data_IF_457027821281
#
_entry.id   IF_457027821281
#
_cell.length_a   1.000
_cell.length_b   1.000
_cell.length_c   1.000
_cell.angle_alpha   90.00
_cell.angle_beta   90.00
_cell.angle_gamma   90.00
#
_symmetry.space_group_name_H-M   'P 1'
#
loop_
_entity.id
_entity.type
_entity.pdbx_description
1 polymer ?
#
# COMPACT_ATOMS: atom_id res chain seq x y z
N UNK A 1 -4.50 7.99 30.92
CA UNK A 1 -3.88 7.08 31.30
C UNK A 1 -3.04 6.64 30.86
N UNK A 2 -2.08 7.29 30.40
CA UNK A 2 -1.07 6.24 29.23
C UNK A 2 -0.27 5.48 29.98
N UNK A 3 -0.60 4.34 28.47
CA UNK A 3 0.75 2.88 28.93
C UNK A 3 1.76 3.16 28.09
N UNK A 4 3.32 3.34 28.12
CA UNK A 4 4.32 3.12 27.29
C UNK A 4 4.84 1.98 27.27
N UNK A 5 5.38 1.18 26.14
CA UNK A 5 6.21 0.04 25.74
C UNK A 5 7.77 0.52 26.09
N UNK A 6 8.35 -0.54 26.70
CA UNK A 6 10.04 -0.08 26.74
C UNK A 6 10.95 -1.51 26.44
N UNK A 7 11.58 -1.73 25.96
CA UNK A 7 12.69 -2.41 25.60
C UNK A 7 13.67 -2.93 26.45
N UNK A 8 14.30 -3.52 26.96
CA UNK A 8 15.38 -3.45 27.44
C UNK A 8 16.40 -3.88 26.55
N UNK A 9 17.74 -3.76 26.80
CA UNK A 9 18.44 -3.57 25.36
C UNK A 9 19.40 -4.89 26.04
N UNK A 10 19.58 -5.42 27.42
CA UNK A 10 20.35 -6.60 27.46
C UNK A 10 18.88 -7.95 27.32
N UNK A 11 18.23 -8.12 27.86
CA UNK A 11 17.43 -9.17 27.23
C UNK A 11 16.60 -9.19 26.16
N UNK A 12 16.36 -7.88 25.67
CA UNK A 12 15.54 -7.86 24.49
C UNK A 12 13.78 -7.97 24.78
N UNK A 13 13.37 -8.11 25.63
CA UNK A 13 11.92 -8.61 26.04
C UNK A 13 11.54 -7.01 26.36
N UNK A 14 10.05 -6.76 25.78
CA UNK A 14 9.96 -5.49 26.03
C UNK A 14 8.52 -6.08 27.01
N UNK A 15 8.03 -4.76 28.11
CA UNK A 15 7.42 -4.55 29.24
C UNK A 15 6.73 -3.19 29.28
N UNK A 16 5.74 -3.20 29.21
CA UNK A 16 4.71 -2.22 29.48
C UNK A 16 4.21 -1.44 30.39
N UNK A 17 4.37 -0.58 30.96
CA UNK A 17 5.28 0.86 32.44
C UNK A 17 3.52 1.38 32.08
N UNK A 18 3.08 1.69 32.98
CA UNK A 18 1.82 2.62 33.68
C UNK A 18 2.52 4.00 34.21
N UNK A 19 2.58 5.23 33.14
CA UNK A 19 3.27 6.72 33.74
C UNK A 19 1.92 7.17 33.73
N UNK A 20 2.91 8.84 34.29
CA UNK A 20 1.35 9.43 34.46
C UNK A 20 0.78 10.79 33.33
N UNK A 21 2.48 10.63 32.66
CA UNK A 21 2.50 11.66 31.69
C UNK A 21 3.47 11.31 30.91
N UNK A 22 3.91 11.55 29.08
CA UNK A 22 5.21 11.27 28.61
C UNK A 22 6.63 11.56 29.19
N UNK A 23 6.30 13.08 29.83
CA UNK A 23 7.77 13.03 30.81
C UNK A 23 8.25 12.85 32.16
N UNK A 24 6.98 11.64 32.54
CA UNK A 24 7.47 10.97 33.60
C UNK A 24 8.62 10.20 33.26
N UNK A 25 9.84 9.66 34.55
CA UNK A 25 10.85 9.39 34.43
C UNK A 25 10.53 7.83 33.84
N UNK A 26 11.45 7.18 33.66
CA UNK A 26 11.47 6.48 32.64
C UNK A 26 11.54 5.28 33.82
N UNK A 27 10.96 3.58 33.41
CA UNK A 27 11.39 2.51 34.85
C UNK A 27 12.83 2.92 35.08
N UNK A 28 13.08 2.29 36.02
CA UNK A 28 14.91 2.10 36.36
C UNK A 28 15.43 0.86 35.91
N UNK A 29 14.22 0.01 35.98
CA UNK A 29 14.96 -1.40 35.72
C UNK A 29 13.88 -2.24 35.00
N UNK A 30 14.00 -3.32 34.62
CA UNK A 30 13.72 -4.35 33.69
C UNK A 30 13.36 -4.93 34.61
N UNK A 31 11.71 -5.77 34.47
CA UNK A 31 11.34 -6.61 35.32
C UNK A 31 11.43 -8.21 35.21
N UNK A 32 12.38 -8.31 34.23
CA UNK A 32 12.90 -9.40 33.59
C UNK A 32 14.66 -9.83 34.15
N UNK A 33 15.09 -8.92 33.69
CA UNK A 33 16.98 -8.77 33.76
C UNK A 33 16.73 -7.71 35.03
N UNK A 34 16.43 -6.84 35.49
CA UNK A 34 17.23 -6.06 36.71
C UNK A 34 17.97 -4.93 35.72
N UNK A 35 18.10 -4.97 34.44
CA UNK A 35 19.27 -3.56 33.82
C UNK A 35 18.78 -2.77 33.85
N UNK A 36 19.27 -1.51 33.51
CA UNK A 36 19.16 -0.07 34.09
C UNK A 36 18.85 0.37 32.33
N UNK A 37 19.64 -0.27 30.78
CA UNK A 37 19.12 -0.22 29.84
C UNK A 37 18.01 -0.45 29.19
N UNK A 38 16.74 0.27 29.30
CA UNK A 38 15.64 0.30 29.18
C UNK A 38 14.99 1.55 28.05
N UNK A 39 14.68 1.21 26.77
CA UNK A 39 14.71 2.40 25.70
C UNK A 39 12.94 2.16 25.50
N UNK A 40 12.27 3.31 25.70
CA UNK A 40 11.03 3.62 25.31
C UNK A 40 10.79 2.93 24.02
N UNK A 41 9.86 2.42 23.27
CA UNK A 41 8.93 2.23 21.98
C UNK A 41 7.81 2.45 21.55
N UNK A 42 7.31 1.98 20.50
CA UNK A 42 6.43 2.13 19.69
C UNK A 42 5.76 0.67 19.22
N UNK A 43 4.51 0.20 20.02
CA UNK A 43 4.36 -1.36 19.80
C UNK A 43 4.03 -1.56 18.12
N UNK A 44 4.72 -2.77 17.92
CA UNK A 44 4.13 -2.74 16.36
C UNK A 44 2.58 -2.77 16.13
N UNK A 45 2.55 -2.17 14.73
CA UNK A 45 1.55 -1.80 14.43
C UNK A 45 1.65 -1.82 12.97
N UNK A 46 0.25 -2.56 12.04
CA UNK A 46 0.09 -2.80 10.62
C UNK A 46 -0.66 -1.25 10.38
N UNK A 47 -0.11 -1.27 9.00
CA UNK A 47 -0.67 -0.15 8.40
C UNK A 47 -1.59 -1.27 7.20
N UNK A 48 -2.63 -0.50 6.77
CA UNK A 48 -3.39 -1.24 5.65
C UNK A 48 -3.07 -0.69 4.54
N UNK A 49 -2.96 -1.22 3.58
CA UNK A 49 -2.39 -0.79 2.02
C UNK A 49 -4.05 -0.24 1.32
N UNK A 50 -4.36 0.87 0.89
CA UNK A 50 -4.93 0.86 -0.45
C UNK A 50 -4.98 0.79 -1.35
N UNK A 51 -6.03 -0.03 -1.92
CA UNK A 51 -6.13 -0.86 -3.00
C UNK A 51 -5.81 -0.07 -4.66
N UNK A 52 -5.77 1.16 -4.42
CA UNK A 52 -4.67 1.90 -5.14
C UNK A 52 -3.16 1.48 -4.86
N UNK A 53 -3.11 1.85 -3.91
CA UNK A 53 -1.50 1.37 -3.50
C UNK A 53 -1.17 -0.01 -3.72
N UNK A 54 -1.84 -1.06 -3.82
CA UNK A 54 -1.45 -2.51 -3.88
C UNK A 54 -0.97 -2.53 -5.47
N UNK A 55 -2.35 -2.15 -5.91
CA UNK A 55 -1.95 -2.00 -7.69
C UNK A 55 -1.54 -1.45 -8.03
N UNK A 56 -0.44 -0.23 -7.74
CA UNK A 56 0.50 0.62 -8.28
C UNK A 56 2.00 -0.45 -7.90
N UNK A 57 1.88 -1.61 -7.14
CA UNK A 57 2.74 -2.24 -6.04
C UNK A 57 2.95 -3.80 -6.89
N UNK A 58 1.87 -4.08 -7.48
CA UNK A 58 1.75 -5.28 -8.43
C UNK A 58 3.08 -5.39 -10.00
N UNK A 59 4.03 -4.38 -9.84
CA UNK A 59 5.39 -5.37 -10.71
C UNK A 59 5.08 -4.88 -11.77
N UNK A 60 6.42 -3.84 -12.38
CA UNK A 60 6.20 -3.48 -13.67
C UNK A 60 6.28 -4.82 -14.69
N UNK A 61 6.96 -5.89 -14.15
CA UNK A 61 7.29 -7.48 -14.68
C UNK A 61 5.36 -7.88 -15.57
N UNK A 62 4.39 -7.61 -14.43
CA UNK A 62 3.11 -8.61 -14.73
C UNK A 62 2.68 -7.43 -15.69
N UNK A 63 2.97 -5.93 -15.73
CA UNK A 63 2.01 -5.29 -16.89
C UNK A 63 2.79 -5.34 -18.08
N UNK A 64 3.92 -6.03 -18.16
CA UNK A 64 5.07 -6.29 -19.63
C UNK A 64 4.37 -7.52 -19.96
N UNK A 65 3.85 -8.22 -19.24
CA UNK A 65 3.50 -9.90 -19.70
C UNK A 65 2.39 -9.55 -20.26
N UNK A 66 1.28 -8.75 -19.71
CA UNK A 66 -0.39 -8.51 -20.31
C UNK A 66 -0.48 -7.75 -21.62
N UNK A 67 0.77 -6.89 -21.44
CA UNK A 67 0.71 -6.03 -23.05
C UNK A 67 1.24 -7.23 -23.43
N UNK A 68 2.48 -7.63 -23.77
CA UNK A 68 3.01 -8.86 -24.83
C UNK A 68 2.15 -9.63 -24.89
N UNK A 69 0.86 -10.53 -23.94
CA UNK A 69 0.07 -11.28 -24.22
C UNK A 69 -1.16 -10.65 -25.20
N UNK A 70 -1.41 -9.53 -25.04
CA UNK A 70 -2.14 -8.39 -25.67
C UNK A 70 -2.09 -8.35 -27.09
N UNK A 71 -0.84 -7.91 -26.80
CA UNK A 71 0.08 -7.77 -28.29
C UNK A 71 -0.04 -8.83 -29.66
N UNK A 72 -0.03 -9.90 -28.84
CA UNK A 72 0.07 -11.43 -29.60
C UNK A 72 -1.28 -11.89 -29.99
N UNK A 73 -2.41 -11.38 -29.07
CA UNK A 73 -4.04 -11.52 -29.53
C UNK A 73 -4.68 -11.13 -30.51
N UNK A 74 -5.24 -11.93 -30.89
CA UNK A 74 -6.01 -11.11 -32.17
C UNK A 74 -6.62 -9.79 -32.13
N UNK A 75 -6.90 -8.76 -32.96
CA UNK A 75 -7.28 -7.59 -32.75
C UNK A 75 -8.17 -7.18 -31.92
N UNK A 76 -9.82 -7.78 -32.06
CA UNK A 76 -10.99 -7.80 -31.84
C UNK A 76 -10.53 -8.33 -30.00
N UNK A 77 -9.57 -9.02 -30.00
CA UNK A 77 -9.65 -9.10 -28.31
C UNK A 77 -8.79 -8.09 -27.30
N UNK A 78 -8.39 -6.81 -27.98
CA UNK A 78 -8.15 -5.62 -26.91
C UNK A 78 -9.07 -5.23 -26.79
N UNK A 79 -8.85 -4.60 -25.05
CA UNK A 79 -10.08 -3.82 -24.97
C UNK A 79 -10.42 -2.48 -25.88
N UNK A 80 -9.62 -1.99 -26.11
CA UNK A 80 -9.71 -0.59 -26.47
C UNK A 80 -10.11 -0.70 -28.31
N UNK A 81 -10.50 -2.04 -28.42
CA UNK A 81 -10.77 -2.65 -30.17
C UNK A 81 -11.55 -1.77 -30.94
N UNK A 82 -12.53 -1.72 -30.33
CA UNK A 82 -14.03 -1.18 -30.89
C UNK A 82 -13.59 0.62 -31.01
N UNK A 83 -13.01 0.65 -29.51
CA UNK A 83 -12.74 2.56 -29.58
C UNK A 83 -11.84 2.94 -30.60
N UNK A 84 -10.32 2.12 -30.83
CA UNK A 84 -9.70 3.19 -31.96
C UNK A 84 -10.77 2.78 -33.26
N UNK A 85 -11.57 2.01 -33.72
CA UNK A 85 -11.93 2.08 -35.03
C UNK A 85 -13.65 2.87 -34.83
N UNK A 86 -13.81 3.39 -33.93
CA UNK A 86 -14.96 4.50 -33.80
C UNK A 86 -14.18 5.93 -34.53
N UNK A 87 -15.52 6.88 -34.95
CA UNK A 87 -15.39 7.99 -35.35
C UNK A 87 -15.18 8.98 -34.28
N UNK A 88 -14.13 9.70 -33.97
CA UNK A 88 -14.10 11.05 -32.89
C UNK A 88 -15.46 11.40 -33.19
N UNK A 89 -16.53 11.92 -31.80
CA UNK A 89 -17.32 12.61 -31.95
C UNK A 89 -17.18 14.10 -32.36
N UNK A 90 -16.04 14.41 -32.42
CA UNK A 90 -15.98 15.88 -33.18
C UNK A 90 -15.55 16.02 -34.40
N UNK A 91 -15.71 14.67 -35.30
CA UNK A 91 -15.81 14.49 -36.68
C UNK A 91 -17.00 13.72 -37.01
N UNK A 92 -18.02 13.58 -36.19
CA UNK A 92 -19.07 12.37 -36.11
C UNK A 92 -20.19 13.27 -37.23
N UNK A 93 -21.14 12.68 -37.71
CA UNK A 93 -22.39 13.36 -38.74
C UNK A 93 -22.99 13.94 -37.10
N UNK A 94 -23.87 15.35 -37.05
CA UNK A 94 -24.93 15.87 -36.60
C UNK A 94 -25.98 15.04 -36.12
N UNK A 95 -26.00 14.13 -37.07
CA UNK A 95 -27.45 13.55 -36.71
C UNK A 95 -27.16 11.71 -37.35
N UNK A 96 -27.81 10.89 -36.96
CA UNK A 96 -27.65 9.21 -37.45
C UNK A 96 -26.60 8.32 -36.11
N UNK A 97 -26.75 7.29 -36.71
CA UNK A 97 -25.61 6.30 -35.56
C UNK A 97 -24.53 6.70 -35.65
N UNK A 98 -23.49 6.64 -34.59
CA UNK A 98 -21.54 6.38 -35.02
C UNK A 98 -21.54 5.31 -35.65
N UNK A 99 -20.73 5.25 -36.65
CA UNK A 99 -19.79 4.44 -37.47
C UNK A 99 -18.37 4.54 -37.71
N UNK A 100 -18.22 3.24 -37.64
CA UNK A 100 -16.94 2.85 -37.66
C UNK A 100 -16.13 3.35 -38.56
N UNK A 101 -14.50 3.86 -38.96
CA UNK A 101 -13.71 4.25 -40.00
C UNK A 101 -13.73 3.04 -40.39
N UNK A 102 -13.65 3.43 -41.47
CA UNK A 102 -13.84 2.65 -43.26
C UNK A 102 -12.43 1.78 -43.66
#
# INVERSE_FOLDING_TARGET
>A
MPIYEYRCQDCNIADSFFLRSYESPAPSNCRHCGSEGLNRIISAFTYVKSEATKRAELDPKYHKMVDQAIAKAPRDSHPDYHMKNMVPFSKAKTTGEPYFKE
#
